data_IF_857129352243
#
_entry.id   IF_857129352243
#
_cell.length_a   1.000
_cell.length_b   1.000
_cell.length_c   1.000
_cell.angle_alpha   90.00
_cell.angle_beta   90.00
_cell.angle_gamma   90.00
#
_symmetry.space_group_name_H-M   'P 1'
#
loop_
_entity.id
_entity.type
_entity.pdbx_description
1 polymer ?
#
# COMPACT_ATOMS: atom_id res chain seq x y z
N UNK A 1 -21.28 8.41 3.10
CA UNK A 1 -22.61 8.01 3.07
C UNK A 1 -21.15 6.59 2.80
N UNK A 2 -21.57 4.88 4.14
CA UNK A 2 -20.85 4.15 3.64
C UNK A 2 -21.32 3.24 2.47
N UNK A 3 -20.68 3.49 1.40
CA UNK A 3 -20.93 2.72 0.01
C UNK A 3 -20.67 1.21 0.58
N UNK A 4 -21.51 0.24 0.75
CA UNK A 4 -20.86 -1.17 1.45
C UNK A 4 -19.71 -1.79 0.00
N UNK A 5 -18.57 -1.72 1.19
CA UNK A 5 -17.55 -2.16 0.63
C UNK A 5 -17.93 -3.70 0.07
N UNK A 6 -17.39 -3.50 -0.79
CA UNK A 6 -17.51 -5.43 -1.47
C UNK A 6 -16.55 -6.22 -0.99
N UNK A 7 -17.19 -7.76 -0.41
CA UNK A 7 -17.14 -8.48 0.46
C UNK A 7 -15.60 -8.82 0.16
N UNK A 8 -15.36 -9.11 -1.82
CA UNK A 8 -13.86 -9.51 -1.43
C UNK A 8 -12.65 -8.77 -1.71
N UNK A 9 -13.46 -7.64 -0.95
CA UNK A 9 -12.27 -6.07 -1.46
C UNK A 9 -11.31 -6.27 0.10
N UNK A 10 -11.38 -6.82 1.07
CA UNK A 10 -10.96 -7.03 2.24
C UNK A 10 -10.34 -8.29 2.59
N UNK A 11 -9.36 -8.64 2.35
CA UNK A 11 -8.76 -10.29 2.86
C UNK A 11 -8.34 -9.84 4.10
N UNK A 12 -8.89 -10.25 5.24
CA UNK A 12 -9.03 -10.00 6.67
C UNK A 12 -7.86 -11.28 6.81
N UNK A 13 -6.09 -11.14 7.07
CA UNK A 13 -5.54 -11.29 7.52
C UNK A 13 -5.07 -11.41 9.19
N UNK A 14 -4.93 -12.34 9.71
CA UNK A 14 -4.33 -12.04 11.37
C UNK A 14 -2.98 -11.09 10.88
N UNK A 15 -2.43 -11.08 10.97
CA UNK A 15 -0.57 -10.50 10.45
C UNK A 15 -1.03 -9.21 9.99
N UNK A 16 -1.76 -8.79 9.58
CA UNK A 16 -2.21 -7.50 8.69
C UNK A 16 -3.46 -6.87 8.52
N UNK A 17 -3.47 -5.39 8.54
CA UNK A 17 -4.59 -4.37 8.66
C UNK A 17 -5.39 -4.36 7.33
N UNK A 18 -4.48 -4.21 6.46
CA UNK A 18 -4.80 -3.19 5.14
C UNK A 18 -4.48 -3.60 4.12
N UNK A 19 -4.78 -5.47 4.24
CA UNK A 19 -4.40 -6.05 3.01
C UNK A 19 -5.74 -6.11 2.04
N UNK A 20 -5.88 -5.68 1.04
CA UNK A 20 -7.25 -5.92 0.10
C UNK A 20 -6.72 -5.88 -1.42
N UNK A 21 -7.85 -6.49 -2.32
CA UNK A 21 -7.67 -6.59 -3.74
C UNK A 21 -8.03 -5.12 -3.88
N UNK A 22 -7.49 -4.86 -5.02
CA UNK A 22 -8.03 -3.40 -6.13
C UNK A 22 -8.36 -3.75 -7.45
N UNK A 23 -9.57 -4.88 -7.13
CA UNK A 23 -10.15 -5.07 -8.50
C UNK A 23 -11.55 -4.62 -8.21
N UNK A 24 -12.59 -4.81 -9.64
CA UNK A 24 -13.93 -4.44 -9.16
C UNK A 24 -13.76 -2.69 -9.24
N UNK A 25 -13.11 -1.73 -9.58
CA UNK A 25 -13.06 -0.87 -10.21
C UNK A 25 -13.33 -0.18 -11.63
N UNK A 26 -14.45 0.24 -11.80
CA UNK A 26 -14.47 1.19 -13.08
C UNK A 26 -13.43 1.84 -13.49
N UNK A 27 -13.09 1.64 -14.96
CA UNK A 27 -12.06 2.60 -15.82
C UNK A 27 -13.04 2.92 -16.67
N UNK A 28 -12.06 4.64 -17.38
CA UNK A 28 -12.82 5.54 -18.30
C UNK A 28 -13.16 4.68 -19.64
N UNK A 29 -13.00 3.14 -19.99
CA UNK A 29 -13.41 2.73 -21.44
C UNK A 29 -14.23 1.53 -21.64
N UNK A 30 -15.49 1.58 -19.99
CA UNK A 30 -16.37 0.82 -19.63
C UNK A 30 -16.05 -0.64 -19.20
N UNK A 31 -14.75 -0.73 -18.92
CA UNK A 31 -13.84 -1.98 -17.81
C UNK A 31 -13.55 -2.14 -16.64
N UNK A 32 -13.40 -2.83 -16.16
CA UNK A 32 -13.14 -2.86 -14.70
C UNK A 32 -11.61 -3.92 -13.90
N UNK A 33 -11.12 -3.34 -13.58
CA UNK A 33 -9.87 -4.23 -12.89
C UNK A 33 -10.32 -5.50 -13.07
N UNK A 34 -9.67 -6.43 -12.69
CA UNK A 34 -9.87 -7.81 -12.27
C UNK A 34 -9.41 -8.39 -10.78
N UNK A 35 -10.51 -8.97 -10.61
CA UNK A 35 -10.44 -9.46 -9.04
C UNK A 35 -8.87 -10.37 -8.95
N UNK A 36 -8.34 -10.83 -7.95
CA UNK A 36 -7.74 -11.72 -8.19
C UNK A 36 -5.86 -11.82 -8.66
N UNK A 37 -6.08 -10.36 -9.01
CA UNK A 37 -4.63 -10.41 -9.64
C UNK A 37 -3.51 -9.18 -8.89
N UNK A 38 -4.11 -8.13 -8.15
CA UNK A 38 -3.00 -7.07 -7.34
C UNK A 38 -4.11 -7.27 -6.23
N UNK A 39 -2.92 -7.01 -5.09
CA UNK A 39 -3.39 -6.94 -3.65
C UNK A 39 -2.38 -6.14 -3.24
N UNK A 40 -2.85 -5.00 -2.12
CA UNK A 40 -1.65 -3.55 -1.98
C UNK A 40 -2.22 -4.36 -0.34
N UNK A 41 -1.12 -4.35 0.59
CA UNK A 41 -1.21 -4.20 1.79
C UNK A 41 -0.12 -3.54 3.26
N UNK A 42 0.11 -3.76 4.24
CA UNK A 42 1.15 -3.47 5.21
C UNK A 42 2.27 -4.55 5.35
N UNK A 43 2.78 -4.45 5.70
CA UNK A 43 3.85 -5.26 6.46
C UNK A 43 3.56 -6.94 6.81
N UNK A 44 4.05 -7.14 5.46
CA UNK A 44 3.70 -8.98 5.80
C UNK A 44 4.50 -9.72 6.96
N UNK A 45 5.82 -9.53 7.58
CA UNK A 45 6.51 -10.10 8.20
C UNK A 45 5.87 -10.63 9.74
N UNK A 46 4.63 -10.44 9.71
CA UNK A 46 3.54 -10.51 11.07
C UNK A 46 2.57 -12.18 10.44
N UNK A 47 2.34 -12.31 9.42
CA UNK A 47 1.87 -13.31 9.06
C UNK A 47 1.78 -14.35 9.33
N UNK A 48 0.65 -14.95 10.23
CA UNK A 48 1.15 -16.65 10.60
C UNK A 48 0.58 -17.62 9.54
N UNK A 49 1.06 -18.88 9.85
CA UNK A 49 0.97 -19.94 8.71
C UNK A 49 -0.35 -20.24 8.20
N UNK A 50 -1.45 -19.86 8.82
CA UNK A 50 -2.98 -19.87 7.95
C UNK A 50 -3.14 -18.30 7.04
N UNK A 51 -2.40 -17.37 7.29
CA UNK A 51 -2.43 -16.34 6.80
C UNK A 51 -1.20 -16.56 5.32
N UNK A 52 -0.35 -17.29 5.45
CA UNK A 52 0.54 -17.72 4.20
C UNK A 52 -0.47 -18.67 3.86
N UNK A 53 -1.15 -19.51 4.04
CA UNK A 53 -2.01 -20.47 3.22
C UNK A 53 -3.07 -19.77 2.56
N UNK A 54 -3.77 -18.86 3.44
CA UNK A 54 -5.50 -18.07 1.95
C UNK A 54 -4.18 -17.69 1.93
N UNK A 55 -2.90 -16.67 1.55
CA UNK A 55 -2.05 -16.31 0.32
C UNK A 55 -2.19 -16.84 -0.77
N UNK A 56 -1.51 -17.87 -0.26
CA UNK A 56 -1.53 -19.40 -1.27
C UNK A 56 -2.32 -19.66 -1.76
N UNK A 57 -3.80 -20.03 -1.30
CA UNK A 57 -5.62 -20.47 -2.03
C UNK A 57 -5.72 -19.22 -2.28
N UNK A 58 -5.00 -17.78 -2.87
CA UNK A 58 -5.74 -16.73 -3.43
C UNK A 58 -4.57 -16.79 -4.83
N UNK A 59 -4.10 -17.72 -4.78
CA UNK A 59 -2.82 -17.83 -5.87
C UNK A 59 -1.75 -17.08 -5.46
N UNK A 60 -1.35 -16.28 -4.87
CA UNK A 60 -0.39 -15.42 -4.49
C UNK A 60 1.16 -15.64 -5.38
N UNK A 61 1.85 -15.17 -6.39
CA UNK A 61 3.13 -15.68 -6.91
C UNK A 61 3.98 -14.73 -6.75
N UNK A 62 3.86 -13.34 -5.96
CA UNK A 62 4.59 -12.54 -6.11
C UNK A 62 4.87 -11.60 -4.74
N UNK A 63 5.60 -11.26 -4.45
CA UNK A 63 5.40 -10.43 -3.12
C UNK A 63 6.69 -9.07 -3.98
N UNK A 64 5.93 -7.94 -4.10
CA UNK A 64 6.84 -6.79 -3.94
C UNK A 64 6.81 -6.26 -2.85
N UNK A 65 7.90 -6.04 -1.95
CA UNK A 65 8.51 -4.82 -0.75
C UNK A 65 8.56 -3.71 -1.08
N UNK A 66 7.93 -2.58 -0.87
CA UNK A 66 8.10 -0.87 -1.15
C UNK A 66 9.31 -0.44 0.14
N UNK A 67 9.92 -1.65 1.49
CA UNK A 67 10.31 -1.24 2.85
C UNK A 67 11.48 -0.16 2.62
N UNK A 68 11.74 0.19 3.01
CA UNK A 68 13.64 0.40 3.76
C UNK A 68 14.48 -0.31 3.80
N UNK A 69 15.57 -0.41 3.40
CA UNK A 69 16.92 -1.47 3.51
C UNK A 69 16.72 -1.78 5.36
N UNK A 70 16.88 -1.09 5.99
CA UNK A 70 16.72 -0.81 7.48
C UNK A 70 15.33 -1.76 7.86
N UNK A 71 14.17 -1.14 7.24
CA UNK A 71 12.77 -1.37 8.24
C UNK A 71 12.73 -3.24 7.61
N UNK A 72 13.25 -3.41 6.28
CA UNK A 72 13.33 -5.47 5.86
C UNK A 72 14.61 -6.17 6.53
N UNK A 73 15.35 -5.65 7.07
CA UNK A 73 16.19 -6.09 7.94
C UNK A 73 15.79 -6.14 9.65
N UNK A 74 15.38 -5.52 10.19
CA UNK A 74 14.31 -5.14 11.48
C UNK A 74 13.12 -6.21 11.75
N UNK A 75 12.43 -6.19 10.55
CA UNK A 75 11.14 -6.95 10.49
C UNK A 75 11.63 -8.02 9.07
N UNK A 76 12.16 -9.28 9.11
CA UNK A 76 12.39 -9.64 7.80
C UNK A 76 10.64 -10.07 7.50
N UNK A 77 10.78 -10.08 5.77
CA UNK A 77 9.49 -10.35 5.14
C UNK A 77 9.10 -11.96 5.78
N UNK A 78 7.95 -12.52 5.41
CA UNK A 78 7.53 -14.03 5.68
C UNK A 78 7.92 -14.81 4.44
N UNK A 79 8.36 -13.90 3.17
CA UNK A 79 8.93 -14.60 1.63
C UNK A 79 9.58 -14.22 1.28
N UNK A 80 10.63 -14.10 2.31
CA UNK A 80 11.91 -13.21 2.03
C UNK A 80 13.17 -14.58 0.80
N UNK A 81 12.77 -16.08 2.03
CA UNK A 81 13.32 -17.05 1.20
C UNK A 81 12.56 -18.43 1.09
N UNK A 82 11.38 -17.93 0.68
CA UNK A 82 10.38 -18.13 -0.02
C UNK A 82 10.83 -19.47 -1.11
N UNK A 83 10.52 -20.35 -1.77
CA UNK A 83 10.47 -21.10 -2.77
C UNK A 83 9.21 -21.09 -4.06
N UNK A 84 8.31 -20.99 -3.38
CA UNK A 84 6.65 -20.70 -4.10
C UNK A 84 6.56 -19.37 -4.56
N UNK A 85 6.83 -18.11 -4.09
CA UNK A 85 6.03 -17.08 -3.89
C UNK A 85 7.94 -15.82 -4.19
N UNK A 86 7.94 -15.88 -5.48
CA UNK A 86 8.82 -14.67 -5.94
C UNK A 86 9.01 -13.49 -5.25
N UNK A 87 10.08 -12.83 -4.42
CA UNK A 87 10.18 -11.99 -3.64
C UNK A 87 10.79 -10.36 -4.42
N UNK A 88 10.58 -9.38 -4.70
CA UNK A 88 11.12 -8.20 -4.75
C UNK A 88 11.06 -7.65 -3.91
N UNK A 89 12.59 -6.77 -3.36
CA UNK A 89 12.50 -5.96 -2.64
C UNK A 89 12.97 -5.00 -3.55
N UNK A 90 11.91 -3.81 -3.49
CA UNK A 90 12.57 -2.56 -4.15
C UNK A 90 12.49 -1.11 -2.86
N UNK A 91 13.67 -0.54 -2.64
CA UNK A 91 13.82 0.12 -1.24
C UNK A 91 13.52 1.34 -2.31
N UNK A 92 12.00 2.09 -2.06
CA UNK A 92 11.15 2.79 -3.37
C UNK A 92 11.73 3.96 -2.44
N UNK A 93 11.96 4.62 -1.29
CA UNK A 93 12.63 5.93 -0.77
C UNK A 93 13.98 6.27 -0.84
N UNK A 94 14.73 4.80 -1.00
CA UNK A 94 15.99 4.81 -0.57
C UNK A 94 16.48 4.86 1.26
N UNK A 95 17.38 4.64 1.47
CA UNK A 95 18.33 5.04 2.98
C UNK A 95 18.66 6.32 2.90
N UNK A 96 19.10 7.04 2.27
CA UNK A 96 19.54 8.18 2.84
C UNK A 96 18.39 9.25 2.90
N UNK A 97 18.01 10.15 3.86
CA UNK A 97 17.14 11.46 4.06
C UNK A 97 17.48 11.91 2.45
N UNK A 98 15.70 12.60 2.06
CA UNK A 98 15.85 13.81 1.35
C UNK A 98 15.38 15.05 1.69
N UNK A 99 16.24 15.96 2.10
CA UNK A 99 15.63 17.01 2.96
C UNK A 99 14.52 17.18 1.73
N UNK A 100 14.69 17.78 0.92
CA UNK A 100 13.89 18.40 -0.25
C UNK A 100 12.21 18.14 0.04
N UNK A 101 12.50 16.21 0.88
CA UNK A 101 10.69 15.99 1.60
C UNK A 101 10.13 17.19 2.47
N UNK A 102 11.01 17.42 3.27
CA UNK A 102 10.63 18.73 4.27
C UNK A 102 9.87 19.85 3.18
N UNK A 103 8.29 19.47 3.72
CA UNK A 103 7.76 20.63 2.93
C UNK A 103 8.13 22.25 3.44
N UNK A 104 7.95 23.20 2.43
CA UNK A 104 8.36 24.34 2.88
C UNK A 104 7.60 24.99 4.42
N UNK A 105 8.13 25.95 4.67
CA UNK A 105 7.19 26.57 5.87
C UNK A 105 5.58 26.82 5.66
N UNK A 106 4.67 26.34 6.34
CA UNK A 106 3.07 27.01 5.89
C UNK A 106 2.80 26.03 5.26
N UNK A 107 3.11 24.74 4.93
CA UNK A 107 2.43 23.65 4.30
C UNK A 107 2.29 22.89 5.16
N UNK A 108 0.78 22.47 5.17
CA UNK A 108 0.04 21.60 6.51
C UNK A 108 -0.66 20.63 5.77
N UNK A 109 -1.35 19.31 6.51
CA UNK A 109 -2.22 18.44 6.20
C UNK A 109 -1.82 17.80 4.89
N UNK A 110 -2.65 17.77 3.70
CA UNK A 110 -2.67 17.24 2.76
C UNK A 110 -1.70 18.18 1.64
N UNK A 111 -1.80 19.24 1.42
CA UNK A 111 -0.58 20.42 0.56
C UNK A 111 0.46 19.79 0.80
N UNK A 112 1.23 19.65 2.32
CA UNK A 112 2.34 18.73 2.69
C UNK A 112 2.73 17.27 2.42
N UNK A 113 1.52 16.64 2.26
CA UNK A 113 2.07 15.22 2.15
C UNK A 113 1.69 15.21 0.29
N UNK A 114 0.75 16.31 -0.37
CA UNK A 114 1.00 16.00 -1.97
C UNK A 114 2.83 16.66 -2.18
N UNK A 115 3.57 17.80 -1.25
CA UNK A 115 4.77 18.38 -1.53
C UNK A 115 5.45 17.05 -1.32
N UNK A 116 5.64 16.57 -0.29
CA UNK A 116 6.33 15.00 -0.50
C UNK A 116 6.25 13.73 -1.30
N UNK A 117 4.94 13.84 -1.50
CA UNK A 117 5.05 12.92 -2.91
C UNK A 117 5.27 13.01 -4.22
N UNK A 118 4.98 14.07 -4.71
CA UNK A 118 6.12 14.79 -5.86
C UNK A 118 7.46 14.82 -5.85
N UNK A 119 8.01 15.06 -4.79
CA UNK A 119 9.16 14.98 -4.64
C UNK A 119 9.78 13.40 -4.70
N UNK A 120 9.18 12.59 -3.80
CA UNK A 120 9.70 11.44 -4.27
C UNK A 120 9.12 10.63 -5.60
N UNK A 121 7.70 11.01 -6.31
CA UNK A 121 8.12 10.74 -7.61
C UNK A 121 9.18 11.20 -8.56
N UNK A 122 9.02 12.57 -8.36
CA UNK A 122 10.51 13.21 -9.08
C UNK A 122 11.98 12.68 -8.81
N UNK A 123 12.48 12.45 -7.81
CA UNK A 123 13.36 11.87 -7.48
C UNK A 123 13.97 10.35 -7.67
N UNK A 124 12.72 9.46 -7.61
CA UNK A 124 12.93 7.98 -7.46
C UNK A 124 12.53 7.27 -8.63
N UNK A 125 12.17 8.14 -9.72
CA UNK A 125 11.29 7.89 -11.23
C UNK A 125 11.75 6.95 -11.63
N UNK A 126 13.28 6.64 -11.42
CA UNK A 126 13.92 4.70 -11.66
C UNK A 126 13.00 3.70 -10.98
N UNK A 127 13.32 3.69 -9.94
CA UNK A 127 12.54 2.40 -8.80
C UNK A 127 11.30 2.80 -9.01
N UNK A 128 10.25 3.67 -9.15
CA UNK A 128 9.11 3.37 -9.42
C UNK A 128 8.68 2.96 -11.12
N UNK A 129 9.58 3.33 -11.79
CA UNK A 129 9.53 2.00 -13.21
C UNK A 129 9.98 1.08 -12.89
N UNK A 130 10.97 0.81 -12.22
CA UNK A 130 11.07 -0.56 -12.16
C UNK A 130 10.06 -1.33 -11.08
N UNK A 131 9.87 -1.04 -10.45
CA UNK A 131 8.66 -1.79 -9.47
C UNK A 131 7.60 -1.86 -10.82
N UNK A 132 6.94 -0.70 -11.51
CA UNK A 132 5.76 -0.89 -12.14
C UNK A 132 6.06 -1.83 -13.67
N UNK A 133 7.55 -1.69 -14.28
CA UNK A 133 8.07 -3.06 -15.15
C UNK A 133 7.67 -4.45 -14.42
N UNK A 134 7.86 -4.84 -13.27
CA UNK A 134 7.65 -5.98 -12.44
C UNK A 134 6.20 -5.99 -12.59
N UNK A 135 5.01 -5.67 -12.34
CA UNK A 135 4.06 -5.53 -12.34
C UNK A 135 2.91 -5.57 -13.46
N UNK A 136 3.93 -4.90 -14.68
CA UNK A 136 3.27 -5.50 -16.12
C UNK A 136 3.54 -6.70 -16.47
N UNK A 137 4.28 -7.30 -16.33
CA UNK A 137 4.54 -8.77 -16.61
C UNK A 137 3.24 -9.63 -15.96
N UNK A 138 2.60 -10.59 -17.04
CA UNK A 138 1.46 -11.23 -16.15
C UNK A 138 2.23 -12.29 -15.67
N UNK A 139 3.20 -12.50 -15.48
CA UNK A 139 3.74 -13.85 -15.10
C UNK A 139 3.76 -13.63 -13.68
N UNK A 140 4.26 -12.60 -12.93
CA UNK A 140 4.04 -12.57 -11.75
C UNK A 140 2.66 -12.39 -11.14
N UNK A 141 1.85 -12.11 -11.88
CA UNK A 141 0.63 -11.89 -10.91
C UNK A 141 -0.41 -12.89 -11.07
N UNK A 142 -0.89 -13.47 -10.01
CA UNK A 142 -1.20 -12.21 -8.66
C UNK A 142 0.07 -12.15 -7.79
N UNK A 143 0.24 -10.95 -7.80
CA UNK A 143 1.18 -9.99 -6.72
C UNK A 143 0.74 -9.08 -5.34
N UNK A 144 1.12 -9.07 -4.54
CA UNK A 144 0.89 -8.30 -3.34
C UNK A 144 2.30 -6.92 -3.32
N UNK A 145 1.88 -5.80 -3.44
CA UNK A 145 2.68 -4.81 -2.80
C UNK A 145 2.93 -4.43 -1.44
N UNK A 146 3.37 -3.87 -0.70
CA UNK A 146 3.54 -3.36 0.70
C UNK A 146 4.54 -2.64 0.89
N UNK A 147 4.49 -2.08 1.95
CA UNK A 147 5.28 -1.59 2.57
C UNK A 147 5.59 -1.26 4.23
N UNK A 148 5.74 -0.53 4.97
CA UNK A 148 5.38 -0.24 6.79
C UNK A 148 3.92 -0.91 6.74
N UNK A 149 3.32 0.27 6.34
CA UNK A 149 1.82 0.79 6.78
C UNK A 149 0.96 0.71 5.44
N UNK A 150 1.04 0.30 4.81
CA UNK A 150 0.48 0.12 3.29
C UNK A 150 -0.16 1.34 2.98
N UNK A 151 0.61 2.56 2.96
CA UNK A 151 -0.35 3.92 2.90
C UNK A 151 0.49 4.73 1.84
N UNK A 152 1.29 5.05 2.36
CA UNK A 152 1.92 5.78 1.64
C UNK A 152 2.94 5.52 0.55
N UNK A 153 3.74 4.25 0.86
CA UNK A 153 4.73 3.91 -0.48
C UNK A 153 3.74 3.09 -1.48
N UNK A 154 3.38 2.43 -0.56
CA UNK A 154 2.35 1.66 -1.59
C UNK A 154 0.85 1.70 -2.00
N UNK A 155 0.54 3.26 -1.62
CA UNK A 155 -0.63 4.02 -2.09
C UNK A 155 -0.08 4.90 -3.42
N UNK A 156 1.08 5.35 -3.12
CA UNK A 156 1.61 5.93 -4.46
C UNK A 156 1.32 4.98 -6.01
N UNK A 157 2.15 3.67 -5.75
CA UNK A 157 2.43 2.50 -6.57
C UNK A 157 1.06 2.23 -7.10
N UNK A 158 -0.01 1.86 -5.87
CA UNK A 158 -0.92 1.43 -6.26
C UNK A 158 -2.01 2.93 -7.13
N UNK A 159 -1.90 3.62 -6.98
CA UNK A 159 -2.52 4.71 -7.68
C UNK A 159 -1.76 5.34 -9.43
N UNK A 160 -0.77 4.93 -9.42
CA UNK A 160 0.21 5.04 -10.37
C UNK A 160 -0.45 3.73 -11.49
N UNK A 161 -0.68 2.30 -11.00
CA UNK A 161 -1.02 1.22 -11.57
C UNK A 161 -2.34 1.45 -11.64
N UNK A 162 -3.41 2.07 -10.85
CA UNK A 162 -4.88 2.37 -10.96
C UNK A 162 -5.12 3.25 -12.35
N UNK A 163 -4.28 4.35 -12.09
CA UNK A 163 -4.44 5.36 -13.56
C UNK A 163 -3.86 4.67 -14.81
N UNK A 164 -2.43 3.77 -14.95
CA UNK A 164 -1.95 3.50 -16.31
C UNK A 164 -3.28 2.62 -16.95
N UNK A 165 -3.88 1.80 -15.98
CA UNK A 165 -5.47 1.08 -16.80
C UNK A 165 -6.56 2.17 -16.76
N UNK A 166 -6.53 3.16 -16.29
CA UNK A 166 -7.92 3.89 -17.00
C UNK A 166 -8.79 3.96 -15.75
N UNK A 167 -8.52 3.83 -14.20
CA UNK A 167 -8.93 3.97 -13.33
C UNK A 167 -9.36 5.37 -13.10
N UNK A 168 -10.83 6.18 -12.77
CA UNK A 168 -10.77 7.67 -12.50
C UNK A 168 -9.79 7.96 -11.20
N UNK A 169 -9.04 9.31 -11.12
CA UNK A 169 -8.71 9.58 -10.07
C UNK A 169 -9.54 9.76 -8.37
N UNK A 170 -10.81 10.03 -8.65
CA UNK A 170 -12.13 9.87 -7.52
C UNK A 170 -11.97 8.54 -7.31
N UNK A 171 -12.02 7.71 -7.68
CA UNK A 171 -11.80 6.54 -7.56
C UNK A 171 -10.75 5.76 -6.89
N UNK A 172 -9.54 6.78 -7.24
CA UNK A 172 -8.16 6.12 -6.80
C UNK A 172 -8.19 6.71 -5.29
N UNK A 173 -8.69 7.71 -5.31
CA UNK A 173 -9.04 8.69 -4.04
C UNK A 173 -9.88 8.23 -2.70
N UNK A 174 -10.93 7.31 -2.87
CA UNK A 174 -11.69 6.32 -2.36
C UNK A 174 -10.72 5.14 -2.18
N UNK A 175 -9.88 4.69 -2.76
CA UNK A 175 -9.11 3.19 -2.71
C UNK A 175 -8.14 3.66 -1.06
N UNK A 176 -7.87 5.12 -1.82
CA UNK A 176 -6.50 5.04 -1.13
C UNK A 176 -7.25 5.52 0.45
N UNK A 177 -8.24 6.23 0.28
CA UNK A 177 -8.93 6.48 1.63
C UNK A 177 -9.67 5.48 2.79
N UNK A 178 -9.54 4.62 1.99
CA UNK A 178 -9.70 3.36 3.17
C UNK A 178 -8.76 2.84 3.97
N UNK A 179 -7.58 3.32 3.38
CA UNK A 179 -6.53 2.83 4.29
C UNK A 179 -6.29 3.28 6.03
N UNK A 180 -6.98 4.69 6.17
CA UNK A 180 -7.79 4.72 7.00
C UNK A 180 -8.73 3.87 8.42
N UNK A 181 -9.69 3.58 7.36
CA UNK A 181 -10.63 2.68 8.07
C UNK A 181 -10.10 1.05 8.50
N UNK A 182 -9.25 0.66 7.32
CA UNK A 182 -8.33 -0.30 7.64
C UNK A 182 -7.44 -0.49 8.66
N UNK A 183 -6.43 0.27 8.76
CA UNK A 183 -5.69 0.88 9.32
C UNK A 183 -5.92 1.20 11.31
N UNK A 184 -7.18 1.62 11.44
CA UNK A 184 -7.51 1.89 12.60
C UNK A 184 -7.25 1.03 14.13
N UNK A 185 -7.53 -0.05 13.84
CA UNK A 185 -7.40 -1.15 14.89
C UNK A 185 -6.06 -1.05 15.39
N UNK A 186 -5.05 -1.03 14.40
CA UNK A 186 -3.67 -0.69 14.29
C UNK A 186 -3.00 0.58 15.09
N UNK A 187 -4.03 1.84 15.12
CA UNK A 187 -3.68 3.07 15.58
C UNK A 187 -4.40 3.16 16.60
N UNK A 188 -5.48 2.17 17.05
CA UNK A 188 -6.00 2.16 18.48
C UNK A 188 -5.29 1.67 19.13
N UNK A 189 -4.16 0.14 19.03
CA UNK A 189 -3.40 -0.36 19.57
C UNK A 189 -2.38 0.62 20.22
N UNK A 190 -1.91 1.58 18.88
CA UNK A 190 -1.12 2.29 19.54
C UNK A 190 -0.93 3.22 19.96
N UNK A 191 -2.58 3.80 20.04
CA UNK A 191 -2.53 4.78 20.79
C UNK A 191 -4.21 4.75 21.63
N UNK A 192 -4.21 3.77 22.50
CA UNK A 192 -5.24 3.50 23.53
C UNK A 192 -6.52 4.83 23.64
N UNK A 193 -5.85 5.92 23.72
CA UNK A 193 -6.86 7.20 24.07
C UNK A 193 -7.47 7.78 22.77
N UNK A 194 -7.36 7.22 21.62
CA UNK A 194 -7.93 7.83 20.39
C UNK A 194 -8.86 7.33 20.09
N UNK A 195 -10.05 8.13 20.13
CA UNK A 195 -11.08 8.39 19.90
C UNK A 195 -11.76 7.63 18.54
N UNK A 196 -12.52 6.68 18.02
CA UNK A 196 -12.61 5.88 17.06
C UNK A 196 -13.52 6.81 16.19
N UNK A 197 -14.19 7.62 16.53
CA UNK A 197 -15.88 8.33 16.25
C UNK A 197 -15.10 9.57 15.79
N UNK A 198 -13.94 10.07 16.24
CA UNK A 198 -13.73 11.08 15.84
C UNK A 198 -11.90 11.16 14.46
N UNK A 199 -11.55 9.98 14.43
CA UNK A 199 -10.53 9.35 13.66
C UNK A 199 -10.75 9.17 12.02
N UNK A 200 -10.84 10.42 11.81
CA UNK A 200 -10.79 11.10 10.27
C UNK A 200 -9.56 10.72 9.52
N UNK A 201 -9.48 10.85 7.80
CA UNK A 201 -8.30 10.54 7.32
C UNK A 201 -7.74 12.21 7.70
N UNK A 202 -8.16 12.98 8.56
CA UNK A 202 -6.66 13.69 8.86
C UNK A 202 -5.55 13.08 10.17
N UNK A 203 -6.41 12.95 10.94
CA UNK A 203 -5.65 11.98 11.98
C UNK A 203 -4.92 10.84 11.41
N UNK A 204 -4.78 9.95 10.43
CA UNK A 204 -4.14 9.15 9.85
C UNK A 204 -3.49 10.29 8.76
N UNK A 205 -3.40 11.08 8.48
CA UNK A 205 -2.25 12.12 8.19
C UNK A 205 -0.97 12.45 8.90
N UNK A 206 -1.05 12.73 10.38
CA UNK A 206 -0.83 13.09 11.30
C UNK A 206 -0.16 11.92 11.69
N UNK A 207 -0.51 11.16 11.82
CA UNK A 207 0.26 10.16 12.75
C UNK A 207 1.72 9.25 11.49
N UNK A 208 1.50 9.16 10.24
CA UNK A 208 2.31 9.10 9.15
C UNK A 208 3.63 9.54 9.62
N UNK A 209 3.62 10.85 9.43
CA UNK A 209 4.37 12.38 9.48
C UNK A 209 5.68 12.14 10.80
N UNK A 210 5.35 11.17 11.71
CA UNK A 210 5.96 11.20 13.03
C UNK A 210 6.76 9.89 13.26
N UNK A 211 7.12 9.12 12.12
CA UNK A 211 7.75 7.90 11.86
C UNK A 211 9.17 8.16 10.94
#
# INVERSE_FOLDING_TARGET
>A
MSADLDPRRHLALEGTYNTRDIGGYATGDDRQTRWGVYLRSDSLHQLSEDDRQRLREYGLRTVVDLRRNREMHQEPNVFFDSSEVTYYHHNMIGDIPMPERHSPPGLEGIERKRWSYSIVLDRRKAEVRDILNVLANPEVLPAVVHCAGGADRTGLITALTLGLVGVPAETIAEDYALTARFNLPRHLVRNPQLDPATYTWRHFQLDTCSA
#
